data_IF_538046588852
#
_entry.id   IF_538046588852
#
_cell.length_a   1.000
_cell.length_b   1.000
_cell.length_c   1.000
_cell.angle_alpha   90.00
_cell.angle_beta   90.00
_cell.angle_gamma   90.00
#
_symmetry.space_group_name_H-M   'P 1'
#
loop_
_entity.id
_entity.type
_entity.pdbx_description
1 polymer ?
#
# COMPACT_ATOMS: atom_id res chain seq x y z
N UNK A 1 -29.74 6.38 30.62
CA UNK A 1 -29.74 5.17 30.08
C UNK A 1 -28.54 4.25 29.90
N UNK A 2 -27.41 4.65 29.25
CA UNK A 2 -25.89 3.98 29.29
C UNK A 2 -25.37 3.61 30.18
N UNK A 3 -25.53 4.53 31.34
CA UNK A 3 -24.66 4.73 32.67
C UNK A 3 -25.10 4.10 33.76
N UNK A 4 -26.51 3.68 33.66
CA UNK A 4 -27.60 3.19 34.20
C UNK A 4 -27.40 1.35 34.60
N UNK A 5 -26.27 0.97 33.41
CA UNK A 5 -26.67 -0.34 32.95
C UNK A 5 -25.47 -1.04 33.90
N UNK A 6 -25.07 -1.60 34.83
CA UNK A 6 -23.50 -2.36 35.11
C UNK A 6 -22.66 -2.81 34.56
N UNK A 7 -23.31 -3.27 32.93
CA UNK A 7 -22.69 -4.26 32.17
C UNK A 7 -22.58 -3.53 30.89
N UNK A 8 -22.54 -2.26 31.33
CA UNK A 8 -22.50 -1.43 29.67
C UNK A 8 -21.05 -1.00 29.78
N UNK A 9 -20.24 -0.87 30.83
CA UNK A 9 -18.88 -0.58 30.72
C UNK A 9 -17.99 -1.91 31.22
N UNK A 10 -18.17 -2.62 30.38
CA UNK A 10 -18.01 -3.94 31.01
C UNK A 10 -16.28 -4.02 31.05
N UNK A 11 -15.82 -4.62 31.89
CA UNK A 11 -14.37 -5.06 32.49
C UNK A 11 -13.93 -6.51 31.62
N UNK A 12 -12.70 -6.87 31.83
CA UNK A 12 -12.41 -7.60 30.60
C UNK A 12 -12.65 -9.38 31.20
N UNK A 13 -13.32 -9.30 32.31
CA UNK A 13 -13.82 -10.92 33.13
C UNK A 13 -15.63 -11.24 33.16
N UNK A 14 -15.98 -10.14 32.54
CA UNK A 14 -17.16 -9.95 32.15
C UNK A 14 -17.75 -11.15 31.31
N UNK A 15 -18.21 -12.12 31.57
CA UNK A 15 -19.28 -13.25 30.71
C UNK A 15 -20.83 -12.98 29.63
N UNK A 16 -20.26 -11.80 29.40
CA UNK A 16 -21.58 -11.51 28.23
C UNK A 16 -21.06 -11.45 26.94
N UNK A 17 -19.74 -11.54 26.80
CA UNK A 17 -18.60 -12.13 25.54
C UNK A 17 -19.39 -13.04 24.49
N UNK A 18 -19.90 -13.50 23.46
CA UNK A 18 -20.43 -14.49 22.90
C UNK A 18 -22.25 -14.77 23.41
N UNK A 19 -22.56 -14.05 24.36
CA UNK A 19 -23.67 -13.77 23.84
C UNK A 19 -24.43 -12.28 23.44
N UNK A 20 -24.31 -12.70 22.00
CA UNK A 20 -24.57 -11.63 20.68
C UNK A 20 -25.39 -10.98 20.90
N UNK A 21 -26.69 -10.20 21.24
CA UNK A 21 -27.38 -9.96 20.97
C UNK A 21 -27.87 -9.71 19.65
N UNK A 22 -29.04 -10.23 19.32
CA UNK A 22 -29.39 -9.71 17.83
C UNK A 22 -29.38 -8.05 17.10
N UNK A 23 -28.33 -8.13 16.21
CA UNK A 23 -28.15 -7.24 15.76
C UNK A 23 -29.36 -6.75 14.61
N UNK A 24 -29.64 -5.36 14.29
CA UNK A 24 -30.20 -4.82 13.69
C UNK A 24 -29.84 -4.69 12.21
N UNK A 25 -30.82 -5.55 10.61
CA UNK A 25 -29.65 -5.80 9.62
C UNK A 25 -29.10 -3.98 9.25
N UNK A 26 -29.78 -3.10 9.48
CA UNK A 26 -29.41 -1.85 8.69
C UNK A 26 -27.73 -1.60 9.37
N UNK A 27 -27.34 -1.86 10.69
CA UNK A 27 -26.32 -2.05 11.42
C UNK A 27 -25.37 -3.13 10.84
N UNK A 28 -25.41 -4.19 10.02
CA UNK A 28 -24.58 -5.11 9.52
C UNK A 28 -24.34 -4.60 8.07
N UNK A 29 -25.57 -3.89 7.45
CA UNK A 29 -25.34 -3.14 6.25
C UNK A 29 -24.58 -2.24 6.17
N UNK A 30 -24.54 -1.54 6.95
CA UNK A 30 -23.12 0.26 7.16
C UNK A 30 -21.73 -0.76 7.86
N UNK A 31 -21.67 -1.35 8.33
CA UNK A 31 -20.74 -2.49 8.65
C UNK A 31 -20.17 -3.30 7.22
N UNK A 32 -20.74 -3.87 6.03
CA UNK A 32 -20.59 -4.44 4.70
C UNK A 32 -19.91 -3.30 3.83
N UNK A 33 -20.44 -2.18 3.96
CA UNK A 33 -20.43 -0.93 3.08
C UNK A 33 -19.27 -0.28 3.24
N UNK A 34 -18.84 0.00 4.89
CA UNK A 34 -17.62 0.35 5.47
C UNK A 34 -15.99 -0.74 4.71
N UNK A 35 -16.61 -2.25 5.26
CA UNK A 35 -15.78 -3.05 4.60
C UNK A 35 -15.42 -2.70 2.68
N UNK A 36 -16.42 -2.53 2.09
CA UNK A 36 -16.30 -2.20 0.57
C UNK A 36 -15.30 -1.14 0.27
N UNK A 37 -15.55 -0.18 1.30
CA UNK A 37 -14.65 1.21 1.36
C UNK A 37 -13.43 1.04 1.35
N UNK A 38 -12.89 0.24 3.07
CA UNK A 38 -11.74 -0.16 2.87
C UNK A 38 -11.05 -0.89 1.77
N UNK A 39 -11.84 -1.47 1.38
CA UNK A 39 -10.93 -2.98 0.26
C UNK A 39 -10.75 -1.73 -1.37
N UNK A 40 -11.58 -0.84 -1.12
CA UNK A 40 -11.90 0.04 -2.54
C UNK A 40 -10.37 0.52 -2.10
N UNK A 41 -10.42 1.44 -1.11
CA UNK A 41 -9.52 2.43 -0.92
C UNK A 41 -7.81 1.42 -0.79
N UNK A 42 -7.85 0.49 -0.41
CA UNK A 42 -6.72 -0.88 -0.56
C UNK A 42 -6.44 -0.81 -1.93
N UNK A 43 -7.07 -0.95 -2.76
CA UNK A 43 -6.77 -1.01 -4.34
C UNK A 43 -6.07 -0.01 -4.73
N UNK A 44 -6.51 1.25 -4.48
CA UNK A 44 -6.16 2.65 -5.02
C UNK A 44 -5.24 3.54 -4.39
N UNK A 45 -4.35 2.26 -3.36
CA UNK A 45 -2.86 2.46 -2.56
C UNK A 45 -1.72 2.78 -3.70
N UNK A 46 -1.64 1.60 -4.58
CA UNK A 46 -0.73 1.60 -4.75
C UNK A 46 -0.94 1.85 -6.79
N UNK A 47 -0.89 2.91 -7.06
CA UNK A 47 -0.79 4.00 -8.18
C UNK A 47 0.01 3.59 -8.92
N UNK A 48 -0.66 3.17 -10.04
CA UNK A 48 0.41 3.12 -11.79
C UNK A 48 0.61 4.35 -12.10
N UNK A 49 2.18 4.48 -12.29
CA UNK A 49 3.20 6.06 -12.70
C UNK A 49 2.45 5.65 -13.94
N UNK A 50 2.43 6.77 -14.97
CA UNK A 50 2.13 7.58 -16.04
C UNK A 50 3.04 7.07 -17.19
N UNK A 51 3.62 5.99 -17.67
CA UNK A 51 4.09 6.20 -18.79
C UNK A 51 4.78 6.82 -19.63
N UNK A 52 6.17 7.01 -19.96
CA UNK A 52 6.20 8.39 -20.48
C UNK A 52 7.37 7.79 -21.76
N UNK A 53 6.97 7.94 -23.08
CA UNK A 53 7.07 7.13 -24.56
C UNK A 53 8.77 8.09 -24.46
N UNK A 54 8.92 9.02 -24.03
CA UNK A 54 10.29 9.85 -24.29
C UNK A 54 11.22 9.29 -23.97
N UNK A 55 11.35 8.39 -22.08
CA UNK A 55 12.24 7.75 -21.47
C UNK A 55 12.80 6.47 -22.27
N UNK A 56 14.10 6.22 -22.44
CA UNK A 56 14.52 5.50 -22.90
C UNK A 56 14.23 3.82 -22.08
N UNK A 57 14.53 2.95 -23.01
CA UNK A 57 13.74 1.64 -22.50
C UNK A 57 14.90 0.10 -22.38
N UNK A 58 15.77 0.67 -21.27
CA UNK A 58 16.44 -0.67 -20.56
C UNK A 58 15.94 -1.95 -20.40
N UNK A 59 14.79 -2.38 -20.63
CA UNK A 59 14.01 -3.09 -20.16
C UNK A 59 13.87 -4.29 -21.11
N UNK A 60 13.86 -5.28 -21.46
CA UNK A 60 13.38 -6.40 -22.45
C UNK A 60 11.92 -7.30 -22.01
N UNK A 61 11.50 -7.04 -20.93
CA UNK A 61 10.63 -7.55 -20.30
C UNK A 61 9.50 -7.21 -19.20
N UNK A 62 8.64 -6.90 -18.75
CA UNK A 62 8.00 -6.21 -17.87
C UNK A 62 8.21 -6.62 -16.42
N UNK A 63 8.93 -7.40 -15.85
CA UNK A 63 9.60 -8.04 -15.20
C UNK A 63 11.05 -7.40 -14.53
N UNK A 64 11.22 -7.60 -15.81
CA UNK A 64 13.02 -6.70 -16.02
C UNK A 64 12.80 -5.34 -15.53
N UNK A 65 11.42 -4.59 -16.14
CA UNK A 65 11.26 -3.15 -16.41
C UNK A 65 10.94 -2.90 -14.70
N UNK A 66 10.33 -3.85 -14.08
CA UNK A 66 10.30 -3.52 -12.30
C UNK A 66 11.26 -4.12 -11.67
N UNK A 67 12.19 -4.92 -11.78
CA UNK A 67 13.54 -5.35 -11.34
C UNK A 67 14.29 -4.23 -11.40
N UNK A 68 15.09 -3.85 -12.44
CA UNK A 68 15.40 -2.35 -13.17
C UNK A 68 14.80 -0.99 -12.11
N UNK A 69 13.25 -0.72 -11.68
CA UNK A 69 13.11 0.18 -11.14
C UNK A 69 13.19 -0.19 -9.78
N UNK A 70 13.79 -1.74 -8.95
CA UNK A 70 14.01 -2.12 -7.81
C UNK A 70 15.26 -1.54 -7.77
N UNK A 71 16.25 -1.91 -8.27
CA UNK A 71 18.08 -1.41 -8.49
C UNK A 71 18.17 -0.03 -8.50
N UNK A 72 17.31 0.66 -9.08
CA UNK A 72 17.71 1.96 -9.53
C UNK A 72 16.96 3.19 -8.17
N UNK A 73 16.18 2.29 -7.30
CA UNK A 73 15.43 2.70 -6.42
C UNK A 73 16.51 2.61 -5.46
N UNK A 74 17.20 1.21 -5.09
CA UNK A 74 18.11 1.03 -3.40
C UNK A 74 19.39 1.76 -3.83
N UNK A 75 20.07 2.01 -5.35
CA UNK A 75 21.75 1.94 -6.17
C UNK A 75 21.62 3.32 -6.37
N UNK A 76 20.48 3.75 -7.00
CA UNK A 76 20.66 4.99 -7.36
C UNK A 76 21.20 5.90 -7.59
N UNK A 77 21.23 5.91 -5.95
CA UNK A 77 22.42 7.32 -5.45
C UNK A 77 23.64 6.97 -5.59
N UNK A 78 23.90 6.04 -5.23
CA UNK A 78 25.64 5.34 -5.46
C UNK A 78 26.32 5.30 -6.53
N UNK A 79 25.35 4.85 -7.55
CA UNK A 79 25.75 5.07 -9.19
C UNK A 79 25.55 5.91 -10.15
N UNK A 80 25.36 6.90 -9.40
CA UNK A 80 25.18 7.90 -10.64
C UNK A 80 26.22 8.20 -11.41
N UNK A 81 27.65 8.64 -10.94
CA UNK A 81 28.75 8.39 -11.41
C UNK A 81 28.77 7.37 -12.73
N UNK A 82 28.58 6.09 -12.56
CA UNK A 82 28.77 5.16 -13.30
C UNK A 82 27.90 5.33 -14.35
N UNK A 83 26.65 6.13 -14.15
CA UNK A 83 25.70 6.22 -15.17
C UNK A 83 26.18 7.66 -15.96
N UNK A 84 26.52 8.53 -15.60
CA UNK A 84 26.88 10.01 -16.44
C UNK A 84 28.26 9.25 -17.10
N UNK A 85 29.10 8.19 -16.59
CA UNK A 85 30.19 7.96 -17.45
C UNK A 85 29.69 7.12 -18.70
N UNK A 86 28.50 6.29 -18.39
CA UNK A 86 28.35 5.29 -19.81
C UNK A 86 27.58 6.47 -20.88
N UNK A 87 27.02 7.34 -20.30
CA UNK A 87 26.13 8.47 -20.57
C UNK A 87 27.12 9.39 -21.91
N UNK A 88 28.93 9.62 -21.35
CA UNK A 88 29.44 9.98 -21.48
C UNK A 88 30.44 9.06 -22.66
N UNK A 89 30.38 7.94 -22.61
CA UNK A 89 31.25 6.94 -23.80
C UNK A 89 32.49 6.69 -22.51
N UNK A 90 32.51 6.35 -21.87
CA UNK A 90 33.44 5.95 -20.53
C UNK A 90 35.14 6.74 -20.38
N UNK A 91 34.73 7.95 -20.21
CA UNK A 91 35.86 8.48 -19.92
C UNK A 91 36.63 8.45 -18.76
N UNK A 92 37.34 8.14 -17.86
CA UNK A 92 38.16 8.77 -16.94
C UNK A 92 38.45 10.18 -17.05
N UNK A 93 38.62 10.64 -16.20
CA UNK A 93 39.26 11.79 -15.75
C UNK A 93 40.96 11.87 -16.29
N UNK A 94 41.90 12.74 -17.13
CA UNK A 94 42.61 12.97 -17.29
C UNK A 94 43.40 13.15 -15.16
#
# INVERSE_FOLDING_TARGET
>A
MKEADPEFYRDASSLQYGKAPKISEDKIDKMVQELKDRDAKRGSFSRRRTFREEKDVDSINDRNEHFNKKIERAFGKYTLEIKNNLERGTALPD
#
